data_IF_285890562062
#
_entry.id   IF_285890562062
#
_cell.length_a   1.000
_cell.length_b   1.000
_cell.length_c   1.000
_cell.angle_alpha   90.00
_cell.angle_beta   90.00
_cell.angle_gamma   90.00
#
_symmetry.space_group_name_H-M   'P 1'
#
loop_
_entity.id
_entity.type
_entity.pdbx_description
1 polymer ?
#
# COMPACT_ATOMS: atom_id res chain seq x y z
N UNK A 1 30.94 31.53 40.72
CA UNK A 1 30.30 32.29 41.36
C UNK A 1 29.45 33.78 41.02
N UNK A 2 28.03 33.03 41.31
CA UNK A 2 26.90 33.90 41.68
C UNK A 2 27.33 35.40 40.97
N UNK A 3 25.83 36.31 41.10
CA UNK A 3 24.39 35.78 41.31
C UNK A 3 24.22 36.88 40.75
N UNK A 4 22.62 37.78 40.73
CA UNK A 4 21.71 38.51 40.31
C UNK A 4 21.53 39.06 38.79
N UNK A 5 20.08 39.03 38.38
CA UNK A 5 18.90 38.80 38.54
C UNK A 5 18.68 40.64 39.20
N UNK A 6 18.00 41.11 38.20
CA UNK A 6 17.21 42.61 38.97
C UNK A 6 16.66 42.52 37.66
N UNK A 7 14.95 42.70 37.69
CA UNK A 7 13.84 43.59 37.26
C UNK A 7 13.88 44.77 37.49
N UNK A 8 13.27 46.15 36.68
CA UNK A 8 12.53 46.91 37.29
C UNK A 8 11.27 47.50 36.27
N UNK A 9 9.79 47.74 36.71
CA UNK A 9 8.60 47.54 36.25
C UNK A 9 8.69 49.20 35.90
N UNK A 10 8.07 49.84 34.81
CA UNK A 10 7.24 51.02 34.85
C UNK A 10 6.79 51.16 33.18
N UNK A 11 5.14 50.91 33.03
CA UNK A 11 4.46 51.01 32.22
C UNK A 11 3.78 53.17 32.32
N UNK A 12 3.62 53.53 31.51
CA UNK A 12 2.08 53.65 31.24
C UNK A 12 1.35 53.60 30.02
N UNK A 13 0.29 53.49 29.98
CA UNK A 13 -0.56 53.40 28.84
C UNK A 13 -0.85 54.96 28.04
N UNK A 14 -2.21 54.64 27.25
CA UNK A 14 -2.54 55.46 26.62
C UNK A 14 -2.30 56.05 24.90
N UNK A 15 -2.80 56.12 23.69
CA UNK A 15 -3.96 55.85 23.20
C UNK A 15 -3.97 56.18 21.78
N UNK A 16 -4.91 55.05 21.08
CA UNK A 16 -5.62 55.05 19.86
C UNK A 16 -5.06 55.86 18.13
N UNK A 17 -5.47 55.53 17.24
CA UNK A 17 -6.39 55.38 16.56
C UNK A 17 -6.10 54.67 15.18
N UNK A 18 -7.38 54.25 14.61
CA UNK A 18 -7.82 53.40 13.48
C UNK A 18 -7.06 54.17 12.03
N UNK A 19 -6.47 53.57 11.16
CA UNK A 19 -6.81 53.64 9.63
C UNK A 19 -5.92 52.40 9.16
N UNK A 20 -6.03 51.72 8.36
CA UNK A 20 -6.10 50.92 7.20
C UNK A 20 -4.63 50.51 6.72
N UNK A 21 -4.56 49.67 6.18
CA UNK A 21 -3.36 49.00 5.93
C UNK A 21 -3.13 47.46 5.97
N UNK A 22 -4.25 46.80 5.00
CA UNK A 22 -4.34 45.84 4.49
C UNK A 22 -2.90 44.95 3.51
N UNK A 23 -2.20 44.57 3.13
CA UNK A 23 -1.26 43.43 2.62
C UNK A 23 -0.84 42.20 3.17
N UNK A 24 -1.80 41.34 2.20
CA UNK A 24 -1.65 39.83 2.59
C UNK A 24 -0.19 39.09 3.00
N UNK A 25 -0.13 38.82 3.78
CA UNK A 25 0.80 37.65 4.21
C UNK A 25 0.12 36.67 3.48
N UNK A 26 0.32 36.30 2.60
CA UNK A 26 -0.27 34.81 1.66
C UNK A 26 0.97 34.13 2.09
N UNK A 27 1.11 33.26 2.62
CA UNK A 27 1.79 31.78 3.33
C UNK A 27 1.22 31.10 2.65
N UNK A 28 1.38 30.64 1.10
CA UNK A 28 1.21 28.87 0.83
C UNK A 28 1.47 28.24 1.96
N UNK A 29 0.18 27.23 2.23
CA UNK A 29 0.65 26.49 3.15
C UNK A 29 1.73 24.86 2.22
N UNK A 30 2.90 24.73 2.22
CA UNK A 30 3.63 23.65 1.68
C UNK A 30 2.56 22.12 1.71
N UNK A 31 2.07 22.16 0.71
CA UNK A 31 1.23 20.60 0.70
C UNK A 31 2.35 19.81 0.21
N UNK A 32 2.72 19.24 2.32
CA UNK A 32 3.39 18.16 2.10
C UNK A 32 3.10 16.69 0.86
N UNK A 33 3.96 17.09 0.19
CA UNK A 33 3.80 15.58 -0.73
C UNK A 33 3.91 14.59 0.18
N UNK A 34 2.32 13.48 0.18
CA UNK A 34 2.34 12.19 1.00
C UNK A 34 3.25 11.68 0.37
N UNK A 35 4.16 10.95 1.21
CA UNK A 35 5.27 9.94 1.29
C UNK A 35 5.25 9.02 -0.20
N UNK A 36 5.71 8.80 -1.08
CA UNK A 36 6.29 7.52 -1.98
C UNK A 36 6.03 6.62 -1.65
N UNK A 37 5.54 5.98 -0.45
CA UNK A 37 5.74 4.81 0.09
C UNK A 37 4.22 4.15 -0.41
N UNK A 38 3.21 4.76 -0.31
CA UNK A 38 1.85 4.13 -0.85
C UNK A 38 1.71 3.53 -2.32
N UNK A 39 3.10 4.00 -2.70
CA UNK A 39 3.16 3.39 -4.07
C UNK A 39 4.31 1.42 -4.11
N UNK A 40 5.02 1.48 -2.74
CA UNK A 40 5.96 0.39 -2.54
C UNK A 40 5.33 -0.25 -0.99
N UNK A 41 4.34 0.00 -0.72
CA UNK A 41 3.79 -0.63 0.07
C UNK A 41 2.57 -1.71 -0.83
N UNK A 42 2.22 -2.95 -0.45
CA UNK A 42 1.03 -3.65 -0.50
C UNK A 42 0.24 -3.40 0.56
N UNK A 43 -0.54 -2.65 0.57
CA UNK A 43 -1.49 -2.05 1.40
C UNK A 43 -2.41 -3.71 1.81
N UNK A 44 -3.21 -3.65 2.90
CA UNK A 44 -4.30 -4.59 3.49
C UNK A 44 -5.50 -4.84 2.49
N UNK A 45 -5.99 -4.20 1.64
CA UNK A 45 -7.28 -4.08 0.78
C UNK A 45 -6.81 -4.07 -0.25
N UNK A 46 -5.59 -3.96 -1.08
CA UNK A 46 -5.02 -3.61 -2.64
C UNK A 46 -4.17 -2.81 -3.23
N UNK A 47 -3.52 -2.77 -4.31
CA UNK A 47 -2.29 -1.94 -4.33
C UNK A 47 -2.39 -0.85 -5.85
N UNK A 48 -1.96 0.44 -5.23
CA UNK A 48 -2.19 1.13 -6.41
C UNK A 48 -3.49 1.73 -6.68
N UNK A 49 -4.63 1.50 -5.70
CA UNK A 49 -5.97 1.88 -5.80
C UNK A 49 -6.92 0.82 -6.40
N UNK A 50 -6.23 -0.24 -6.80
CA UNK A 50 -6.81 -1.23 -7.29
C UNK A 50 -7.11 -2.15 -6.05
N UNK A 51 -8.54 -2.39 -5.55
CA UNK A 51 -9.07 -3.00 -4.49
C UNK A 51 -9.52 -4.45 -4.52
N UNK A 52 -9.17 -5.11 -3.52
CA UNK A 52 -9.50 -6.83 -3.51
C UNK A 52 -11.57 -6.45 -3.48
N UNK A 53 -12.13 -7.23 -4.65
CA UNK A 53 -13.54 -7.31 -4.25
C UNK A 53 -14.19 -6.30 -5.19
N UNK A 54 -12.80 -5.89 -5.98
CA UNK A 54 -13.68 -4.36 -7.28
C UNK A 54 -14.30 -5.36 -8.40
N UNK A 55 -15.44 -4.67 -8.58
CA UNK A 55 -15.63 -5.54 -9.73
C UNK A 55 -15.18 -5.43 -11.08
N UNK A 56 -14.87 -6.16 -12.16
CA UNK A 56 -14.45 -5.35 -13.63
C UNK A 56 -14.67 -4.07 -14.05
N UNK A 57 -16.06 -3.57 -13.80
CA UNK A 57 -16.36 -2.29 -13.93
C UNK A 57 -15.42 -1.55 -13.11
N UNK A 58 -15.63 -1.61 -11.75
CA UNK A 58 -14.60 -0.78 -10.99
C UNK A 58 -13.42 -1.00 -11.14
N UNK A 59 -13.00 -1.75 -11.14
CA UNK A 59 -11.12 -2.08 -11.64
C UNK A 59 -11.36 -1.31 -13.47
N UNK A 60 -11.55 -1.13 -14.17
CA UNK A 60 -11.68 -1.09 -15.29
C UNK A 60 -11.90 0.94 -14.99
N UNK A 61 -12.83 1.06 -14.24
CA UNK A 61 -13.19 2.79 -14.74
C UNK A 61 -12.12 3.28 -13.12
N UNK A 62 -11.23 2.81 -12.49
CA UNK A 62 -9.93 3.57 -12.17
C UNK A 62 -8.74 3.63 -13.42
N UNK A 63 -9.52 3.15 -14.56
CA UNK A 63 -7.95 4.03 -15.34
C UNK A 63 -6.69 3.19 -15.01
N UNK A 64 -6.35 2.23 -14.11
CA UNK A 64 -5.30 1.79 -14.04
C UNK A 64 -4.58 0.20 -14.82
N UNK A 65 -5.81 -0.01 -15.02
CA UNK A 65 -5.39 -1.63 -15.44
C UNK A 65 -5.53 -1.53 -17.33
N UNK A 66 -5.13 -2.54 -17.65
CA UNK A 66 -5.22 -2.89 -19.54
C UNK A 66 -5.55 -4.31 -19.26
N UNK A 67 -6.20 -4.82 -20.30
CA UNK A 67 -6.53 -6.42 -19.77
C UNK A 67 -5.59 -6.91 -20.47
N UNK A 68 -5.35 -7.80 -20.14
CA UNK A 68 -4.01 -8.54 -21.09
C UNK A 68 -4.28 -10.50 -21.46
N UNK A 69 -5.49 -11.10 -20.99
CA UNK A 69 -5.95 -12.31 -21.68
C UNK A 69 -6.74 -12.87 -20.46
N UNK A 70 -7.00 -14.03 -20.31
CA UNK A 70 -8.21 -14.70 -19.31
C UNK A 70 -7.42 -16.34 -19.09
N UNK A 71 -7.83 -16.33 -17.59
CA UNK A 71 -7.15 -17.20 -17.41
C UNK A 71 -7.85 -18.14 -16.07
N UNK A 72 -8.64 -19.32 -16.77
CA UNK A 72 -9.55 -19.92 -16.10
C UNK A 72 -10.96 -19.17 -15.90
N UNK A 73 -11.70 -19.46 -14.70
CA UNK A 73 -12.69 -18.26 -14.57
C UNK A 73 -12.53 -16.87 -14.24
N UNK A 74 -11.23 -16.09 -14.70
CA UNK A 74 -10.60 -15.15 -14.47
C UNK A 74 -10.23 -14.70 -15.23
N UNK A 75 -10.52 -12.91 -15.56
CA UNK A 75 -9.71 -12.29 -16.52
C UNK A 75 -8.34 -11.07 -15.82
N UNK A 76 -7.58 -11.42 -17.13
CA UNK A 76 -6.08 -11.36 -16.86
C UNK A 76 -5.75 -9.81 -17.31
N UNK A 77 -5.34 -8.91 -16.01
CA UNK A 77 -4.99 -7.66 -15.82
C UNK A 77 -3.53 -7.20 -15.54
N UNK A 78 -3.04 -6.17 -16.06
CA UNK A 78 -1.94 -5.27 -15.92
C UNK A 78 -1.73 -3.97 -15.36
N UNK A 79 -1.08 -3.46 -14.72
CA UNK A 79 -0.64 -2.70 -14.25
C UNK A 79 -0.79 -1.21 -15.40
N UNK A 80 -1.17 -0.35 -15.52
CA UNK A 80 -0.24 0.65 -16.29
C UNK A 80 1.06 1.38 -17.00
N UNK A 81 1.41 1.65 -15.65
CA UNK A 81 2.35 2.06 -15.22
C UNK A 81 3.03 1.19 -13.78
N UNK A 82 4.06 1.80 -13.34
CA UNK A 82 5.20 1.24 -12.31
C UNK A 82 5.79 0.06 -12.87
N UNK A 83 6.24 -0.49 -11.74
CA UNK A 83 7.16 -1.93 -11.49
C UNK A 83 6.04 -3.07 -11.79
N UNK A 84 5.93 -4.20 -12.40
CA UNK A 84 5.32 -5.29 -12.80
C UNK A 84 6.00 -6.06 -12.22
N UNK A 85 4.79 -7.26 -12.41
CA UNK A 85 5.53 -8.88 -12.17
C UNK A 85 5.95 -9.42 -13.29
N UNK A 86 7.00 -10.10 -13.32
CA UNK A 86 7.73 -10.47 -14.21
C UNK A 86 6.71 -11.96 -14.36
N UNK A 87 6.23 -12.03 -16.18
CA UNK A 87 5.67 -13.94 -16.15
C UNK A 87 4.43 -13.85 -16.12
N UNK A 88 3.89 -13.06 -15.99
CA UNK A 88 1.99 -13.13 -15.95
C UNK A 88 1.30 -11.75 -15.31
N UNK A 89 -0.37 -11.67 -15.14
CA UNK A 89 -0.48 -10.89 -15.03
C UNK A 89 -0.18 -10.24 -13.72
N UNK A 90 -0.59 -8.56 -13.77
CA UNK A 90 -0.28 -7.94 -12.36
C UNK A 90 -1.72 -8.46 -11.35
N UNK A 91 -2.88 -8.06 -12.11
CA UNK A 91 -4.60 -8.85 -11.51
C UNK A 91 -5.11 -9.75 -11.54
N UNK A 92 -5.75 -10.68 -11.57
CA UNK A 92 -7.34 -11.71 -11.69
C UNK A 92 -8.31 -11.21 -11.19
N UNK A 93 -9.28 -11.10 -12.21
CA UNK A 93 -10.88 -10.55 -11.62
C UNK A 93 -11.65 -11.84 -12.08
N UNK A 94 -12.14 -12.11 -10.85
CA UNK A 94 -12.96 -13.39 -10.81
C UNK A 94 -14.63 -12.82 -11.50
N UNK A 95 -15.37 -13.15 -11.96
CA UNK A 95 -17.03 -13.28 -12.35
C UNK A 95 -17.90 -13.10 -11.39
N UNK A 96 -17.52 -13.78 -10.32
CA UNK A 96 -18.17 -13.91 -9.13
C UNK A 96 -17.75 -12.94 -7.39
N UNK A 97 -16.29 -12.77 -7.29
CA UNK A 97 -15.79 -12.15 -6.42
C UNK A 97 -14.86 -11.01 -6.89
N UNK A 98 -14.77 -10.58 -7.77
CA UNK A 98 -14.33 -9.13 -8.33
C UNK A 98 -13.01 -9.54 -8.42
N UNK A 99 -11.73 -8.35 -7.91
CA UNK A 99 -10.70 -8.38 -8.24
C UNK A 99 -10.12 -9.40 -7.04
N UNK A 100 -9.40 -11.04 -7.79
CA UNK A 100 -9.22 -12.06 -6.53
C UNK A 100 -7.94 -11.65 -6.13
N UNK A 101 -6.79 -11.22 -6.93
CA UNK A 101 -5.75 -11.86 -7.06
C UNK A 101 -4.95 -10.48 -7.36
N UNK A 102 -3.79 -9.76 -6.50
CA UNK A 102 -3.01 -8.91 -6.48
C UNK A 102 -1.74 -8.98 -6.58
N UNK A 103 -1.11 -9.65 -7.77
CA UNK A 103 0.28 -9.49 -7.58
C UNK A 103 1.07 -8.21 -8.01
N UNK A 104 2.27 -8.35 -7.68
CA UNK A 104 2.99 -7.42 -7.02
C UNK A 104 4.65 -7.47 -7.54
N UNK A 105 5.19 -6.68 -8.11
CA UNK A 105 6.60 -6.16 -8.75
C UNK A 105 7.71 -5.64 -7.59
N UNK A 106 8.67 -6.18 -8.00
CA UNK A 106 9.79 -5.71 -7.10
C UNK A 106 9.63 -3.91 -6.35
N UNK A 107 10.32 -4.03 -4.75
CA UNK A 107 10.30 -3.05 -4.75
C UNK A 107 8.76 -2.98 -3.80
N UNK A 108 8.01 -3.57 -4.01
CA UNK A 108 7.06 -3.65 -3.20
C UNK A 108 6.83 -4.79 -1.71
N UNK A 109 6.31 -4.62 -0.89
CA UNK A 109 6.81 -4.65 0.46
C UNK A 109 5.65 -4.91 1.40
N UNK A 110 4.57 -5.87 2.09
CA UNK A 110 4.00 -6.39 3.30
C UNK A 110 3.80 -5.00 4.08
N UNK A 111 2.94 -4.74 5.00
CA UNK A 111 3.58 -3.90 6.23
C UNK A 111 4.60 -3.94 7.20
N UNK A 112 4.82 -5.69 6.76
CA UNK A 112 6.07 -6.14 7.78
C UNK A 112 6.93 -6.21 7.20
N UNK A 113 6.91 -5.85 6.29
CA UNK A 113 8.55 -5.23 5.28
C UNK A 113 9.25 -6.49 4.38
N UNK A 114 8.40 -7.61 4.46
CA UNK A 114 8.26 -8.56 3.37
C UNK A 114 8.21 -8.35 2.19
N UNK A 115 8.98 -8.62 0.85
CA UNK A 115 8.71 -8.18 -0.37
C UNK A 115 9.43 -9.41 -1.36
N UNK A 116 9.81 -9.27 -2.78
CA UNK A 116 10.45 -9.89 -4.06
C UNK A 116 12.18 -9.61 -2.84
N UNK A 117 13.01 -11.16 -3.32
CA UNK A 117 13.81 -11.11 -2.27
C UNK A 117 14.64 -11.37 -0.96
N UNK A 118 13.40 -11.39 0.39
CA UNK A 118 13.48 -11.69 1.52
C UNK A 118 13.79 -13.31 1.15
N UNK A 119 14.28 -13.70 2.04
CA UNK A 119 15.08 -14.84 2.65
C UNK A 119 13.95 -15.44 3.58
N UNK A 120 13.64 -17.12 3.32
CA UNK A 120 12.15 -17.32 4.17
C UNK A 120 12.29 -17.44 5.64
N UNK A 121 13.93 -17.35 5.78
CA UNK A 121 14.09 -16.76 6.97
C UNK A 121 13.39 -15.46 7.69
N UNK A 122 13.75 -14.94 7.02
CA UNK A 122 12.54 -13.34 7.04
C UNK A 122 11.47 -13.17 7.16
N UNK A 123 10.83 -13.73 6.80
CA UNK A 123 9.61 -14.43 6.20
C UNK A 123 8.88 -14.59 7.34
N UNK A 124 9.22 -16.03 7.98
CA UNK A 124 9.14 -16.21 9.56
C UNK A 124 9.03 -15.34 10.57
N UNK A 125 10.28 -15.01 10.41
CA UNK A 125 10.41 -14.08 11.39
C UNK A 125 9.61 -12.98 11.64
N UNK A 126 8.76 -12.06 10.11
CA UNK A 126 7.63 -11.31 10.31
C UNK A 126 6.30 -11.96 10.32
N UNK A 127 6.44 -13.68 9.71
CA UNK A 127 4.85 -14.33 10.00
C UNK A 127 5.02 -15.58 10.92
N UNK A 128 5.24 -15.68 12.38
CA UNK A 128 5.90 -16.92 12.94
C UNK A 128 4.86 -17.67 12.60
N UNK A 129 3.27 -17.24 12.52
CA UNK A 129 1.93 -18.27 12.17
C UNK A 129 1.75 -18.33 10.32
N UNK A 130 2.79 -18.73 9.81
CA UNK A 130 2.66 -18.86 8.45
C UNK A 130 2.17 -20.24 7.79
N UNK A 131 1.00 -20.37 7.60
CA UNK A 131 0.46 -21.40 6.90
C UNK A 131 0.78 -21.91 5.57
N UNK A 132 0.42 -22.89 4.90
CA UNK A 132 0.33 -23.26 4.02
C UNK A 132 -0.05 -23.55 2.69
N UNK A 133 -0.43 -22.75 1.82
CA UNK A 133 -1.81 -23.08 1.05
C UNK A 133 -1.76 -24.65 0.43
N UNK A 134 -2.94 -24.90 -0.22
CA UNK A 134 -2.94 -25.89 -0.79
C UNK A 134 -1.88 -26.32 -1.75
N UNK A 135 -1.42 -25.53 -2.54
CA UNK A 135 0.03 -25.32 -3.59
C UNK A 135 0.90 -25.92 -3.15
N UNK A 136 1.10 -25.97 -1.49
CA UNK A 136 2.28 -25.48 -0.81
C UNK A 136 2.72 -24.58 -0.68
N UNK A 137 2.92 -23.56 -0.94
CA UNK A 137 2.90 -22.26 -0.73
C UNK A 137 2.99 -21.46 0.87
N UNK A 138 4.02 -20.93 0.99
CA UNK A 138 3.11 -19.93 2.44
C UNK A 138 2.28 -19.36 1.95
N UNK A 139 1.10 -18.69 2.85
CA UNK A 139 0.46 -17.98 3.22
C UNK A 139 0.33 -17.34 4.35
N UNK A 140 0.19 -16.04 4.72
CA UNK A 140 0.36 -15.02 6.03
C UNK A 140 -1.16 -14.05 5.73
N UNK A 141 -1.48 -14.02 7.52
CA UNK A 141 -2.57 -13.53 7.21
C UNK A 141 -2.34 -12.01 7.19
N UNK A 142 -3.56 -11.27 6.85
CA UNK A 142 -3.15 -9.48 6.04
C UNK A 142 -3.37 -8.83 7.52
N UNK A 143 -2.61 -7.74 8.05
CA UNK A 143 -2.95 -7.19 9.23
C UNK A 143 -4.36 -6.60 8.51
N UNK A 144 -5.22 -6.45 9.63
CA UNK A 144 -6.70 -5.55 9.52
C UNK A 144 -7.15 -5.89 7.87
N UNK A 145 -7.05 -7.22 7.39
CA UNK A 145 -8.17 -7.73 6.47
C UNK A 145 -8.20 -9.18 6.76
N UNK A 146 -9.05 -9.69 7.34
CA UNK A 146 -9.48 -11.05 7.55
C UNK A 146 -9.97 -11.79 6.35
N UNK A 147 -10.18 -11.21 5.62
CA UNK A 147 -10.70 -11.88 4.10
C UNK A 147 -9.70 -11.82 3.28
N UNK A 148 -8.70 -11.75 3.47
CA UNK A 148 -7.16 -12.04 2.85
C UNK A 148 -6.15 -12.55 3.50
N UNK A 149 -4.89 -13.29 2.40
CA UNK A 149 -4.06 -13.56 2.78
C UNK A 149 -2.50 -13.01 1.64
N UNK A 150 -1.85 -12.65 2.10
CA UNK A 150 -0.60 -12.71 1.37
C UNK A 150 -0.36 -14.25 1.05
N UNK A 151 -0.38 -14.10 -0.36
CA UNK A 151 0.71 -15.38 -0.94
C UNK A 151 2.37 -15.16 -1.31
N UNK A 152 3.22 -16.47 -0.68
CA UNK A 152 4.50 -15.96 -1.64
C UNK A 152 5.14 -17.23 -2.46
N UNK A 153 5.69 -16.92 -3.19
CA UNK A 153 6.45 -18.04 -4.08
C UNK A 153 7.67 -17.84 -3.51
N UNK A 154 8.27 -19.22 -3.20
CA UNK A 154 9.40 -19.43 -2.94
C UNK A 154 10.58 -19.63 -4.45
N UNK A 155 11.57 -19.54 -4.30
CA UNK A 155 12.63 -19.95 -5.49
C UNK A 155 13.83 -20.28 -4.66
N UNK A 156 14.34 -21.12 -4.20
CA UNK A 156 15.12 -21.96 -3.52
C UNK A 156 14.82 -21.28 -1.46
N UNK A 157 15.44 -20.47 -1.15
CA UNK A 157 15.62 -19.40 0.18
C UNK A 157 15.01 -18.62 0.18
N UNK A 158 14.59 -18.00 -0.90
CA UNK A 158 14.20 -16.41 -1.39
C UNK A 158 12.40 -16.46 -1.91
N UNK A 159 11.97 -15.46 -1.26
CA UNK A 159 10.47 -15.21 -2.02
C UNK A 159 10.55 -14.53 -3.35
N UNK A 160 10.60 -15.64 -4.56
CA UNK A 160 10.34 -15.04 -5.87
C UNK A 160 9.33 -14.12 -6.07
N UNK A 161 7.88 -14.20 -5.67
CA UNK A 161 6.99 -13.59 -6.45
C UNK A 161 5.86 -13.44 -5.18
N UNK A 162 5.24 -12.32 -4.73
CA UNK A 162 4.07 -12.08 -3.64
C UNK A 162 3.46 -11.56 -4.17
N UNK A 163 2.00 -12.09 -3.69
CA UNK A 163 0.62 -11.69 -4.07
C UNK A 163 -0.66 -11.16 -2.99
N UNK A 164 -0.76 -10.08 -3.06
CA UNK A 164 -2.55 -10.08 -1.89
C UNK A 164 -3.53 -10.93 -2.61
N UNK A 165 -4.24 -12.10 -1.74
CA UNK A 165 -5.33 -12.98 -2.08
C UNK A 165 -6.42 -13.02 -1.36
N UNK A 166 -7.55 -12.75 -2.30
CA UNK A 166 -9.18 -13.12 -1.65
C UNK A 166 -8.93 -14.21 -0.85
N UNK A 167 -9.94 -14.70 -0.14
CA UNK A 167 -9.99 -15.91 0.93
C UNK A 167 -11.64 -16.33 -0.32
N UNK A 168 -11.44 -17.29 -0.55
CA UNK A 168 -12.62 -17.67 -0.78
C UNK A 168 -12.67 -17.98 -2.80
N UNK A 169 -11.56 -17.18 -2.96
CA UNK A 169 -11.53 -16.90 -4.19
C UNK A 169 -11.50 -18.13 -5.56
N UNK A 170 -11.71 -18.00 -6.64
CA UNK A 170 -12.20 -18.76 -7.96
C UNK A 170 -11.32 -18.88 -9.27
N UNK A 171 -10.35 -18.21 -8.73
CA UNK A 171 -8.95 -17.60 -10.26
C UNK A 171 -7.56 -18.76 -9.58
N UNK A 172 -7.42 -19.01 -8.23
CA UNK A 172 -6.23 -19.87 -8.46
C UNK A 172 -6.61 -21.28 -7.57
N UNK A 173 -5.94 -22.43 -7.61
CA UNK A 173 -6.36 -23.59 -6.98
C UNK A 173 -6.02 -23.75 -5.01
#
# INVERSE_FOLDING_TARGET
>A
MKHATARRLSRPALVAALAGGMLLTGGVPAAEAAPADGKRKLGAFGHRGVKLGMSVEQARATGKLVRTGNWANCSEWEFRTGPRHRGGPDVLISRRHGVAVIIVGEGVKTSRGIGIGSTRRQLRRAYPDLETAGSGFPIAAVPRNPNAHYYFLLSGRKVSQMALVLKGQDCMN
#
